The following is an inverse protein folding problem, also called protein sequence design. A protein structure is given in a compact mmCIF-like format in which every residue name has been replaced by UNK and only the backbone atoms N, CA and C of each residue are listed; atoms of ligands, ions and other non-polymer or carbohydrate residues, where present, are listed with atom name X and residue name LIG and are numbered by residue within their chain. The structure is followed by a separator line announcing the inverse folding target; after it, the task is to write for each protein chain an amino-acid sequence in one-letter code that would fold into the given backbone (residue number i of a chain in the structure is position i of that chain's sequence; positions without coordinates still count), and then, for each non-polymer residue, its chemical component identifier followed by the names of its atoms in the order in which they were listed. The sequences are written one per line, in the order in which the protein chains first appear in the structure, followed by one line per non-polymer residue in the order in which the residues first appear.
data_IF_158964537506
#
_entry.id   IF_158964537506
#
_cell.length_a   1.000
_cell.length_b   1.000
_cell.length_c   1.000
_cell.angle_alpha   90.00
_cell.angle_beta   90.00
_cell.angle_gamma   90.00
#
_symmetry.space_group_name_H-M   'P 1'
#
loop_
_entity.id
_entity.type
_entity.pdbx_description
1 polymer ?
#
# COMPACT_ATOMS: atom_id res chain seq x y z
N UNK A 1 13.35 -9.90 4.94
CA UNK A 1 12.18 -10.58 4.62
C UNK A 1 11.22 -9.83 4.64
N UNK A 2 10.50 -9.86 5.62
CA UNK A 2 8.88 -8.82 5.83
C UNK A 2 9.80 -7.16 5.58
N UNK A 3 10.05 -6.80 6.48
CA UNK A 3 10.34 -5.47 5.84
C UNK A 3 10.54 -5.22 4.57
N UNK A 4 11.52 -5.75 3.63
CA UNK A 4 11.57 -5.57 2.49
C UNK A 4 10.58 -6.12 1.41
N UNK A 5 9.19 -6.51 2.12
CA UNK A 5 8.19 -6.80 1.33
C UNK A 5 7.19 -5.28 1.97
N UNK A 6 7.33 -4.81 2.78
CA UNK A 6 6.68 -3.38 3.41
C UNK A 6 7.16 -2.38 2.11
N UNK A 7 8.42 -2.50 2.06
CA UNK A 7 8.90 -2.05 0.93
C UNK A 7 8.54 -2.10 -0.56
N UNK A 8 8.69 -3.11 -0.94
CA UNK A 8 8.32 -3.34 -2.65
C UNK A 8 6.50 -2.66 -2.45
N UNK A 9 5.94 -2.92 -1.29
CA UNK A 9 4.66 -2.89 -1.45
C UNK A 9 4.20 -1.49 -1.81
N UNK A 10 4.90 -0.72 -0.80
CA UNK A 10 4.93 0.59 -1.01
C UNK A 10 5.63 1.24 -2.53
N UNK A 11 6.31 0.99 -2.67
CA UNK A 11 6.73 1.19 -3.98
C UNK A 11 6.08 0.82 -5.23
N UNK A 12 5.47 -0.23 -4.93
CA UNK A 12 4.20 -0.60 -6.04
C UNK A 12 3.45 0.48 -5.71
N UNK A 13 2.64 0.93 -4.82
CA UNK A 13 2.04 1.78 -4.23
C UNK A 13 2.21 3.58 -4.80
N UNK A 14 3.27 3.62 -4.91
CA UNK A 14 3.79 4.44 -5.66
C UNK A 14 4.14 5.04 -7.09
N UNK A 15 3.73 3.29 -7.77
CA UNK A 15 3.98 3.29 -8.87
C UNK A 15 2.70 3.28 -9.71
N UNK A 16 1.79 2.51 -8.96
CA UNK A 16 0.30 2.87 -9.02
C UNK A 16 -0.20 4.42 -8.65
N UNK A 17 -0.16 5.36 -7.88
CA UNK A 17 -0.09 6.77 -7.75
C UNK A 17 0.07 7.56 -8.75
N UNK A 18 1.26 7.15 -9.05
CA UNK A 18 2.11 7.97 -10.85
C UNK A 18 0.98 7.50 -11.95
N UNK A 19 1.05 6.84 -11.79
CA UNK A 19 -0.04 6.25 -13.64
C UNK A 19 -1.44 7.38 -13.57
N UNK A 20 -1.12 8.91 -14.45
CA UNK A 20 -2.49 9.03 -14.71
C UNK A 20 -3.27 8.28 -14.99
N UNK A 21 -4.58 8.64 -14.69
CA UNK A 21 -5.74 7.93 -14.84
C UNK A 21 -6.95 8.68 -14.67
N UNK A 22 -8.10 8.88 -15.14
CA UNK A 22 -9.58 9.45 -15.38
C UNK A 22 -10.47 8.62 -15.09
N UNK A 23 -12.08 9.18 -14.36
CA UNK A 23 -13.20 8.83 -14.23
C UNK A 23 -12.92 7.54 -13.47
N UNK A 24 -13.47 6.41 -13.83
CA UNK A 24 -13.94 4.97 -13.16
C UNK A 24 -12.41 4.15 -13.08
N UNK A 25 -11.59 4.33 -14.12
CA UNK A 25 -10.23 3.94 -13.70
C UNK A 25 -9.79 4.15 -13.04
N UNK A 26 -9.87 5.86 -12.71
CA UNK A 26 -9.10 6.37 -11.02
C UNK A 26 -9.75 5.79 -10.19
N UNK A 27 -10.99 5.71 -9.55
CA UNK A 27 -11.65 5.06 -8.73
C UNK A 27 -11.24 3.62 -8.50
N UNK A 28 -10.62 3.08 -9.57
CA UNK A 28 -10.79 1.81 -9.27
C UNK A 28 -9.00 1.04 -9.15
N UNK A 29 -8.23 2.25 -10.13
CA UNK A 29 -6.49 2.33 -9.34
C UNK A 29 -6.71 2.75 -7.75
N UNK A 30 -7.45 4.02 -7.38
CA UNK A 30 -7.19 4.05 -5.77
C UNK A 30 -7.71 3.28 -4.85
N UNK A 31 -8.66 2.13 -5.36
CA UNK A 31 -9.24 1.41 -4.56
C UNK A 31 -8.10 0.23 -4.39
N UNK A 32 -7.32 -0.03 -5.49
CA UNK A 32 -6.07 -0.78 -5.12
C UNK A 32 -4.86 -0.20 -4.70
N UNK A 33 -4.86 0.87 -4.42
CA UNK A 33 -3.46 1.88 -3.68
C UNK A 33 -3.92 1.86 -2.23
N UNK A 34 -5.56 1.58 -1.85
CA UNK A 34 -5.58 1.71 -0.50
C UNK A 34 -5.60 0.19 0.37
N UNK A 35 -5.81 -0.85 -1.22
CA UNK A 35 -5.91 -2.36 -0.47
C UNK A 35 -4.45 -2.94 0.17
N UNK A 36 -3.34 -2.03 -0.90
CA UNK A 36 -2.30 -2.08 -0.26
C UNK A 36 -1.39 -1.25 0.75
N UNK A 37 -2.46 -0.18 1.12
CA UNK A 37 -2.34 0.47 2.56
C UNK A 37 -2.74 -0.72 3.98
N UNK A 38 -3.78 -1.18 3.28
CA UNK A 38 -4.71 -1.89 4.58
C UNK A 38 -3.18 -3.33 4.59
N UNK A 39 -2.45 -4.00 3.41
CA UNK A 39 -1.81 -5.07 3.83
C UNK A 39 -0.72 -4.41 4.67
N UNK A 40 0.41 -3.32 3.97
CA UNK A 40 1.18 -3.09 4.76
C UNK A 40 0.50 -2.64 6.12
N UNK A 41 -0.31 -2.33 7.04
CA UNK A 41 -0.66 -1.58 8.02
C UNK A 41 -0.93 -3.49 8.86
N UNK A 42 -1.78 -4.44 8.36
CA UNK A 42 -1.86 -5.38 9.08
C UNK A 42 0.01 -5.83 8.97
N UNK A 43 0.92 -5.83 7.99
CA UNK A 43 1.88 -6.28 8.07
C UNK A 43 2.94 -5.92 9.49
N UNK A 44 2.73 -4.20 9.49
CA UNK A 44 3.36 -3.64 10.39
C UNK A 44 2.71 -3.94 11.86
N UNK A 45 1.70 -4.46 11.87
CA UNK A 45 1.01 -4.97 13.36
C UNK A 45 1.19 -6.40 13.41
N UNK A 46 1.45 -7.02 12.55
CA UNK A 46 1.32 -8.36 13.07
C UNK A 46 2.85 -8.93 13.34
N UNK A 47 3.70 -8.19 12.57
CA UNK A 47 5.37 -7.98 12.81
C UNK A 47 5.30 -7.52 14.67
N UNK A 48 4.11 -6.70 15.34
CA UNK A 48 4.57 -6.37 16.60
C UNK A 48 5.22 -5.36 16.35
N UNK A 49 5.57 -4.17 15.77
CA UNK A 49 5.86 -2.87 15.04
C UNK A 49 4.72 -2.31 15.46
N UNK A 50 3.59 -2.64 16.23
CA UNK A 50 2.45 -1.87 16.50
C UNK A 50 2.19 -1.35 17.91
N UNK A 51 2.08 -0.03 17.37
CA UNK A 51 1.75 1.21 18.75
C UNK A 51 2.76 1.73 18.87
N UNK A 52 3.69 2.72 18.01
CA UNK A 52 3.90 3.70 18.67
C UNK A 52 3.03 4.90 18.56
N UNK A 53 2.38 5.78 19.52
CA UNK A 53 1.75 6.92 19.74
C UNK A 53 2.46 7.51 19.03
#
# INVERSE_FOLDING_TARGET
MTEEMIKEIKHIQQCLINVDMEGEDYEEKMDAVHKLEDVVTYLKDALGKGIEF
#
